data_IF_627933484987
#
_entry.id   IF_627933484987
#
_cell.length_a   1.000
_cell.length_b   1.000
_cell.length_c   1.000
_cell.angle_alpha   90.00
_cell.angle_beta   90.00
_cell.angle_gamma   90.00
#
_symmetry.space_group_name_H-M   'P 1'
#
loop_
_entity.id
_entity.type
_entity.pdbx_description
1 polymer ?
#
# COMPACT_ATOMS: atom_id res chain seq x y z
N UNK A 1 31.48 -8.40 76.65
CA UNK A 1 30.71 -7.82 76.00
C UNK A 1 31.59 -6.80 74.71
N UNK A 2 31.78 -8.49 73.43
CA UNK A 2 32.49 -7.98 72.35
C UNK A 2 31.53 -7.11 71.14
N UNK A 3 31.89 -6.59 70.66
CA UNK A 3 30.94 -6.00 69.66
C UNK A 3 31.76 -6.51 68.14
N UNK A 4 30.88 -6.77 67.49
CA UNK A 4 31.57 -7.38 66.14
C UNK A 4 31.17 -6.26 65.40
N UNK A 5 32.46 -5.92 64.96
CA UNK A 5 31.87 -4.84 63.13
C UNK A 5 31.89 -5.88 62.33
N UNK A 6 30.80 -6.04 61.50
CA UNK A 6 31.00 -6.05 60.44
C UNK A 6 31.29 -5.29 59.26
N UNK A 7 32.28 -5.47 58.73
CA UNK A 7 32.93 -4.83 57.56
C UNK A 7 31.68 -5.03 56.14
N UNK A 8 31.00 -4.68 55.72
CA UNK A 8 30.32 -4.38 54.46
C UNK A 8 31.05 -4.09 53.26
N UNK A 9 31.87 -4.99 52.80
CA UNK A 9 32.73 -4.94 51.49
C UNK A 9 31.91 -4.44 50.12
N UNK A 10 32.53 -3.18 49.96
CA UNK A 10 31.73 -2.48 48.85
C UNK A 10 32.39 -3.22 47.54
N UNK A 11 31.25 -3.50 46.94
CA UNK A 11 32.20 -4.29 45.67
C UNK A 11 32.02 -3.15 44.28
N UNK A 12 33.38 -2.53 44.15
CA UNK A 12 33.41 -1.33 42.91
C UNK A 12 33.33 -2.23 42.24
N UNK A 13 32.12 -1.86 41.25
CA UNK A 13 31.96 -2.85 39.41
C UNK A 13 33.06 -2.02 38.87
N UNK A 14 34.21 -2.62 38.43
CA UNK A 14 35.13 -1.85 37.37
C UNK A 14 34.32 -2.03 35.97
N UNK A 15 33.90 -0.70 35.90
CA UNK A 15 33.56 -0.55 34.41
C UNK A 15 34.95 -0.89 33.55
N UNK A 16 34.63 -2.31 32.63
CA UNK A 16 35.61 -2.40 31.52
C UNK A 16 35.92 -1.17 30.62
N UNK A 17 37.46 -1.36 30.49
CA UNK A 17 38.24 -0.27 30.20
C UNK A 17 37.81 -0.15 28.46
N UNK A 18 36.66 0.33 27.97
CA UNK A 18 36.71 0.65 26.49
C UNK A 18 37.88 1.51 26.24
N UNK A 19 38.94 0.68 25.18
CA UNK A 19 39.97 1.39 24.55
C UNK A 19 39.12 2.34 23.06
N UNK A 20 40.20 3.64 23.25
CA UNK A 20 39.43 4.48 21.85
C UNK A 20 39.34 3.94 20.78
N UNK A 21 40.03 2.56 19.87
CA UNK A 21 40.10 2.02 19.08
C UNK A 21 39.04 0.64 19.04
N UNK A 22 38.78 0.69 20.17
CA UNK A 22 37.29 -0.51 20.25
C UNK A 22 35.81 0.39 20.37
N UNK A 23 35.92 1.60 20.77
CA UNK A 23 34.65 2.47 20.44
C UNK A 23 34.76 2.90 19.21
N UNK A 24 35.79 3.31 18.18
CA UNK A 24 35.59 3.76 17.04
C UNK A 24 35.32 2.59 15.89
N UNK A 25 36.19 1.07 16.51
CA UNK A 25 35.53 0.00 15.83
C UNK A 25 34.05 -0.19 16.19
N UNK A 26 33.47 -0.17 16.77
CA UNK A 26 32.61 -0.38 17.39
C UNK A 26 31.07 0.54 17.16
N UNK A 27 32.20 1.83 16.96
CA UNK A 27 30.85 2.98 16.26
C UNK A 27 30.70 2.83 14.52
N UNK A 28 31.77 2.27 13.95
CA UNK A 28 31.39 2.04 12.71
C UNK A 28 30.87 1.11 12.30
N UNK A 29 31.22 -0.13 13.08
CA UNK A 29 30.13 -1.45 12.95
C UNK A 29 28.43 -1.39 12.85
N UNK A 30 28.76 -0.31 14.22
CA UNK A 30 27.09 0.20 14.46
C UNK A 30 25.98 1.08 13.56
N UNK A 31 27.48 2.02 13.01
CA UNK A 31 26.41 2.78 12.31
C UNK A 31 26.45 2.05 10.71
N UNK A 32 27.39 1.12 10.53
CA UNK A 32 27.56 -0.10 9.42
C UNK A 32 26.15 -0.36 9.02
N UNK A 33 25.84 -1.10 10.85
CA UNK A 33 24.48 -1.87 10.59
C UNK A 33 23.27 -0.78 10.13
N UNK A 34 23.42 -0.06 11.66
CA UNK A 34 22.30 1.25 11.35
C UNK A 34 21.92 1.18 9.66
N UNK A 35 22.88 1.86 8.75
CA UNK A 35 22.69 1.98 7.33
C UNK A 35 22.03 0.70 7.00
N UNK A 36 22.70 -0.28 6.90
CA UNK A 36 22.07 -1.60 6.12
C UNK A 36 20.64 -1.83 6.73
N UNK A 37 20.60 -1.72 7.79
CA UNK A 37 18.89 -2.20 7.72
C UNK A 37 17.94 -1.03 7.71
N UNK A 38 18.67 0.34 7.38
CA UNK A 38 17.89 1.64 6.76
C UNK A 38 17.70 1.72 5.84
N UNK A 39 18.51 0.83 4.60
CA UNK A 39 18.39 0.52 3.26
C UNK A 39 17.79 -0.48 3.43
N UNK A 40 17.42 -1.53 3.99
CA UNK A 40 17.24 -2.89 3.90
C UNK A 40 15.66 -3.01 2.91
N UNK A 41 15.76 -3.32 1.88
CA UNK A 41 14.12 -3.37 0.93
C UNK A 41 12.96 -4.19 2.11
N UNK A 42 11.98 -3.26 2.18
CA UNK A 42 10.91 -3.98 2.96
C UNK A 42 9.63 -4.37 1.68
N UNK A 43 9.36 -5.45 2.19
CA UNK A 43 8.03 -6.14 1.27
C UNK A 43 6.70 -6.13 2.72
N UNK A 44 5.72 -5.68 2.59
CA UNK A 44 4.49 -5.75 2.71
C UNK A 44 3.53 -6.42 1.98
N UNK A 45 2.79 -7.12 3.11
CA UNK A 45 1.53 -8.06 2.19
C UNK A 45 0.05 -7.55 2.97
N UNK A 46 -0.67 -7.61 1.75
CA UNK A 46 -2.20 -6.72 2.03
C UNK A 46 -2.35 -7.97 3.41
N UNK A 47 -2.88 -6.65 4.77
CA UNK A 47 -3.56 -7.35 5.23
C UNK A 47 -5.05 -7.22 6.06
N UNK A 48 -5.41 -7.94 4.36
CA UNK A 48 -6.80 -8.05 4.23
C UNK A 48 -7.50 -9.24 4.47
N UNK A 49 -8.57 -8.93 5.56
CA UNK A 49 -9.46 -10.36 5.68
C UNK A 49 -10.74 -10.55 4.30
N UNK A 50 -10.27 -11.64 4.14
CA UNK A 50 -11.64 -12.15 2.69
C UNK A 50 -12.36 -13.14 3.65
N UNK A 51 -13.83 -12.71 3.05
CA UNK A 51 -15.07 -13.66 3.19
C UNK A 51 -14.40 -15.04 2.30
N UNK A 52 -15.13 -16.39 2.80
CA UNK A 52 -14.82 -17.56 2.46
C UNK A 52 -15.02 -17.79 0.83
N UNK A 53 -16.00 -16.68 0.11
CA UNK A 53 -16.37 -16.17 -1.20
C UNK A 53 -15.69 -15.29 -1.66
N UNK A 54 -14.96 -14.74 -1.17
CA UNK A 54 -13.77 -13.60 -1.55
C UNK A 54 -12.77 -13.53 -1.97
N UNK A 55 -12.19 -13.27 -3.03
CA UNK A 55 -10.93 -13.22 -3.35
C UNK A 55 -10.06 -11.85 -3.11
N UNK A 56 -8.66 -11.87 -2.41
CA UNK A 56 -7.97 -10.64 -2.37
C UNK A 56 -6.61 -10.39 -3.81
N UNK A 57 -7.30 -9.52 -4.30
CA UNK A 57 -6.06 -9.15 -5.86
C UNK A 57 -5.55 -8.65 -5.40
N UNK A 58 -5.33 -7.38 -4.29
CA UNK A 58 -4.05 -6.89 -4.20
C UNK A 58 -4.85 -6.04 -2.57
N UNK A 59 -3.85 -4.76 -2.40
CA UNK A 59 -4.15 -4.32 -1.22
C UNK A 59 -5.49 -3.35 -1.27
N UNK A 60 -5.95 -3.13 -2.52
CA UNK A 60 -6.44 -2.01 -2.95
C UNK A 60 -8.16 -2.65 -3.20
N UNK A 61 -8.16 -3.70 -3.43
CA UNK A 61 -9.65 -4.63 -4.31
C UNK A 61 -9.68 -5.84 -3.84
N UNK A 62 -10.65 -6.49 -3.53
CA UNK A 62 -11.52 -8.05 -3.31
C UNK A 62 -12.73 -8.04 -4.47
N UNK A 63 -12.50 -9.60 -4.70
CA UNK A 63 -13.96 -9.59 -5.94
C UNK A 63 -14.18 -11.02 -4.64
N UNK A 64 -15.91 -10.97 -5.06
CA UNK A 64 -16.57 -12.07 -4.51
C UNK A 64 -16.86 -12.87 -5.99
N UNK A 65 -17.55 -14.23 -5.34
CA UNK A 65 -17.92 -14.77 -6.45
C UNK A 65 -19.28 -14.70 -6.99
N UNK A 66 -19.63 -13.90 -6.39
CA UNK A 66 -21.19 -13.11 -6.73
C UNK A 66 -21.16 -12.15 -7.68
N UNK A 67 -19.83 -11.32 -7.99
CA UNK A 67 -19.25 -10.47 -8.46
C UNK A 67 -19.31 -9.05 -7.74
N UNK A 68 -19.84 -8.57 -6.47
CA UNK A 68 -19.09 -7.66 -5.87
C UNK A 68 -17.69 -7.51 -5.56
N UNK A 69 -17.61 -6.51 -5.53
CA UNK A 69 -15.83 -5.75 -5.53
C UNK A 69 -15.88 -4.86 -4.50
N UNK A 70 -15.07 -5.24 -3.45
CA UNK A 70 -14.90 -4.36 -2.48
C UNK A 70 -13.31 -3.66 -2.71
N UNK A 71 -13.63 -2.28 -2.84
CA UNK A 71 -12.90 -1.41 -2.62
C UNK A 71 -12.27 -0.70 -1.51
N UNK A 72 -11.04 -1.19 -0.90
CA UNK A 72 -9.93 -0.80 0.10
C UNK A 72 -9.64 0.75 0.28
N UNK A 73 -10.56 1.68 1.05
CA UNK A 73 -10.22 2.93 0.74
C UNK A 73 -9.52 3.10 1.98
N UNK A 74 -8.08 3.78 2.10
CA UNK A 74 -7.39 4.34 2.88
C UNK A 74 -7.37 5.17 3.54
N UNK A 75 -8.58 6.10 3.64
CA UNK A 75 -8.39 7.53 4.14
C UNK A 75 -10.05 7.68 4.56
N UNK A 76 -9.80 8.56 5.36
CA UNK A 76 -11.34 8.75 6.26
C UNK A 76 -12.17 9.94 5.51
N UNK A 77 -13.52 9.40 5.11
CA UNK A 77 -14.23 10.55 4.78
C UNK A 77 -14.49 11.39 5.78
N UNK A 78 -14.45 12.66 5.08
CA UNK A 78 -14.71 14.29 5.83
C UNK A 78 -15.25 15.18 4.94
N UNK A 79 -16.24 15.12 4.04
CA UNK A 79 -17.23 15.77 3.06
C UNK A 79 -16.42 15.74 1.74
N UNK A 80 -14.98 14.94 1.78
CA UNK A 80 -14.41 15.29 0.31
C UNK A 80 -14.39 14.24 -0.76
N UNK A 81 -15.51 13.49 -0.82
CA UNK A 81 -15.65 12.27 -1.40
C UNK A 81 -14.92 11.18 -1.82
N UNK A 82 -13.69 10.80 -0.89
CA UNK A 82 -13.07 10.13 -1.17
C UNK A 82 -13.38 8.07 -1.38
N UNK A 83 -14.04 8.00 0.10
CA UNK A 83 -15.57 6.85 -0.56
C UNK A 83 -15.94 6.61 -1.46
N UNK A 84 -15.87 8.13 -2.24
CA UNK A 84 -16.61 7.66 -3.74
C UNK A 84 -16.35 7.66 -5.01
N UNK A 85 -14.75 8.99 -4.91
CA UNK A 85 -13.92 8.96 -5.92
C UNK A 85 -12.97 7.86 -6.07
N UNK A 86 -12.51 7.34 -5.01
CA UNK A 86 -11.49 6.11 -5.58
C UNK A 86 -12.50 4.58 -5.75
N UNK A 87 -13.43 4.88 -5.43
CA UNK A 87 -13.74 3.26 -6.28
C UNK A 87 -14.51 3.92 -7.22
N UNK A 88 -14.84 5.37 -8.04
CA UNK A 88 -14.91 5.52 -9.01
C UNK A 88 -13.92 4.88 -10.27
N UNK A 89 -12.61 5.74 -9.73
CA UNK A 89 -11.25 4.95 -10.40
C UNK A 89 -11.16 3.98 -10.82
N UNK A 90 -11.32 3.02 -9.44
CA UNK A 90 -11.01 1.48 -9.12
C UNK A 90 -12.39 1.10 -10.29
N UNK A 91 -13.64 1.49 -10.39
CA UNK A 91 -14.33 0.99 -11.08
C UNK A 91 -14.53 1.10 -12.45
N UNK A 92 -14.33 2.14 -12.80
CA UNK A 92 -13.86 2.80 -14.33
C UNK A 92 -12.95 2.04 -15.28
N UNK A 93 -11.70 1.94 -14.68
CA UNK A 93 -10.38 1.35 -14.95
C UNK A 93 -10.51 0.30 -15.41
N UNK A 94 -11.62 -0.94 -14.16
CA UNK A 94 -11.60 -2.19 -14.39
C UNK A 94 -12.60 -2.63 -15.17
N UNK A 95 -13.90 -1.69 -16.05
CA UNK A 95 -14.74 -1.80 -16.32
C UNK A 95 -16.04 -2.40 -15.85
N UNK A 96 -15.72 -2.10 -13.89
CA UNK A 96 -17.01 -2.63 -13.22
C UNK A 96 -18.38 -2.23 -13.82
N UNK A 97 -19.35 -2.93 -13.06
CA UNK A 97 -20.81 -2.51 -13.07
C UNK A 97 -20.83 -1.70 -11.68
N UNK A 98 -20.67 -0.15 -11.83
CA UNK A 98 -20.89 0.80 -10.32
C UNK A 98 -21.88 -0.32 -9.30
N UNK A 99 -22.94 -0.60 -9.70
CA UNK A 99 -24.08 -1.04 -8.81
C UNK A 99 -23.45 -2.51 -7.89
N UNK A 100 -22.26 -3.06 -8.30
CA UNK A 100 -21.74 -3.93 -7.49
C UNK A 100 -20.64 -3.51 -6.66
N UNK A 101 -19.89 -2.22 -6.68
CA UNK A 101 -19.41 -1.81 -6.12
C UNK A 101 -19.49 -1.51 -4.20
N UNK A 102 -18.64 -1.59 -3.79
CA UNK A 102 -18.84 -1.98 -2.37
C UNK A 102 -17.70 -0.84 -1.66
N UNK A 103 -17.57 -0.43 -0.26
CA UNK A 103 -16.53 0.27 -0.04
C UNK A 103 -15.78 -0.33 1.56
N UNK A 104 -14.92 -0.60 1.75
CA UNK A 104 -14.20 -1.03 2.45
C UNK A 104 -13.08 -0.36 3.02
N UNK A 105 -13.17 0.57 5.05
CA UNK A 105 -12.06 0.80 5.42
C UNK A 105 -10.55 0.00 5.34
N UNK A 106 -9.43 0.85 4.76
CA UNK A 106 -8.11 -0.10 5.04
C UNK A 106 -7.88 -0.22 6.63
N UNK A 107 -7.13 -1.58 6.35
CA UNK A 107 -6.82 -2.06 8.01
C UNK A 107 -5.37 -0.89 8.50
N UNK A 108 -4.62 -0.46 9.37
CA UNK A 108 -4.17 -0.15 9.81
C UNK A 108 -2.50 -0.77 8.83
N UNK A 109 -2.10 -0.40 7.62
CA UNK A 109 -0.73 -0.82 7.06
C UNK A 109 0.51 -0.37 6.50
N UNK A 110 1.43 -0.16 6.82
CA UNK A 110 2.39 0.78 5.78
C UNK A 110 1.98 0.95 3.92
N UNK A 111 1.27 -0.42 3.77
CA UNK A 111 0.93 -0.01 2.14
C UNK A 111 -0.19 1.50 1.97
N UNK A 112 -0.44 1.47 2.82
CA UNK A 112 -1.82 2.83 3.05
C UNK A 112 -1.28 4.00 3.45
N UNK A 113 0.02 4.04 3.65
CA UNK A 113 0.74 5.60 4.27
C UNK A 113 1.06 6.88 3.24
N UNK A 114 -0.33 8.02 4.09
CA UNK A 114 -0.10 9.05 3.05
C UNK A 114 1.18 10.22 3.20
N UNK A 115 2.24 9.09 2.22
CA UNK A 115 3.71 10.05 1.84
C UNK A 115 3.56 11.51 1.35
N UNK A 116 2.93 11.66 0.56
CA UNK A 116 1.95 13.38 -0.25
C UNK A 116 2.35 14.09 1.27
N UNK A 117 1.00 13.44 2.16
CA UNK A 117 1.41 14.65 3.36
C UNK A 117 2.22 14.74 3.85
N UNK A 118 3.45 13.55 4.22
CA UNK A 118 4.61 14.05 5.09
C UNK A 118 5.31 14.94 4.43
N UNK A 119 5.66 14.85 2.92
CA UNK A 119 6.62 15.76 1.97
C UNK A 119 5.90 17.55 2.58
N UNK A 120 4.80 17.15 2.09
CA UNK A 120 3.86 19.14 2.16
C UNK A 120 4.21 19.40 3.13
N UNK A 121 3.43 18.72 4.31
CA UNK A 121 3.74 19.20 5.44
C UNK A 121 4.97 19.03 6.59
N UNK A 122 5.67 19.32 5.73
CA UNK A 122 7.59 18.88 6.43
C UNK A 122 7.33 19.58 7.87
N UNK A 123 6.81 20.54 8.26
CA UNK A 123 6.56 21.10 9.32
C UNK A 123 5.81 20.59 11.03
N UNK A 124 5.46 19.63 10.71
CA UNK A 124 4.30 18.42 11.65
C UNK A 124 5.69 17.53 11.77
N UNK A 125 6.33 17.20 10.65
CA UNK A 125 6.92 16.07 10.68
C UNK A 125 8.97 16.32 11.31
N UNK A 126 9.25 17.44 11.06
CA UNK A 126 10.89 17.90 10.91
C UNK A 126 10.85 19.21 10.85
N UNK A 127 11.27 20.33 12.26
CA UNK A 127 11.46 21.46 11.95
C UNK A 127 12.76 21.68 10.32
N UNK A 128 12.54 22.65 9.49
CA UNK A 128 12.87 23.25 8.23
C UNK A 128 14.52 23.58 8.90
N UNK A 129 15.18 23.65 9.75
CA UNK A 129 15.58 24.83 10.69
C UNK A 129 16.98 24.88 10.15
N UNK A 130 16.98 23.91 9.97
CA UNK A 130 19.44 23.43 10.39
C UNK A 130 19.73 22.56 9.18
N UNK A 131 18.73 22.10 8.04
CA UNK A 131 19.75 20.97 7.85
C UNK A 131 19.69 21.91 5.76
N UNK A 132 20.85 21.78 5.68
CA UNK A 132 21.77 22.50 4.14
C UNK A 132 20.97 21.82 2.86
N UNK A 133 20.77 22.80 1.86
CA UNK A 133 20.09 21.80 0.72
C UNK A 133 20.27 20.44 -0.04
N UNK A 134 21.60 20.57 -0.09
CA UNK A 134 21.93 18.86 -0.32
C UNK A 134 22.18 17.88 0.38
N UNK A 135 21.58 18.07 1.48
CA UNK A 135 20.96 16.61 2.24
C UNK A 135 19.10 16.79 1.84
N UNK A 136 18.13 17.54 1.44
CA UNK A 136 17.18 17.63 1.47
C UNK A 136 16.79 16.59 0.85
N UNK A 137 17.17 15.69 -0.04
CA UNK A 137 16.98 14.36 -0.81
C UNK A 137 16.71 13.32 0.95
N UNK A 138 18.05 13.36 1.38
CA UNK A 138 18.20 12.42 2.15
C UNK A 138 16.66 12.45 3.23
N UNK A 139 16.67 13.99 3.45
CA UNK A 139 15.85 13.86 4.56
C UNK A 139 14.53 13.94 4.11
N UNK A 140 14.23 14.16 3.01
CA UNK A 140 12.69 13.29 2.12
C UNK A 140 12.25 12.23 2.38
N UNK A 141 13.51 11.61 2.14
CA UNK A 141 13.55 10.05 1.72
C UNK A 141 13.31 9.41 3.26
N UNK A 142 14.29 9.70 4.21
CA UNK A 142 14.06 9.45 5.91
C UNK A 142 12.60 9.84 6.12
N UNK A 143 11.96 10.97 6.49
CA UNK A 143 10.73 11.04 6.59
C UNK A 143 9.52 10.33 5.88
N UNK A 144 9.67 9.74 4.60
CA UNK A 144 8.87 8.65 3.61
C UNK A 144 9.23 7.70 4.75
N UNK A 145 10.52 7.17 4.49
CA UNK A 145 10.60 6.11 5.34
C UNK A 145 9.89 6.12 6.81
N UNK A 146 10.20 6.70 7.52
CA UNK A 146 9.31 6.89 8.68
C UNK A 146 8.13 6.88 8.78
N UNK A 147 7.37 7.65 7.99
CA UNK A 147 5.76 7.33 7.64
C UNK A 147 5.23 5.93 7.66
N UNK A 148 6.41 5.24 6.42
CA UNK A 148 5.85 4.32 6.05
C UNK A 148 5.81 2.88 7.17
N UNK A 149 7.21 3.32 7.91
CA UNK A 149 7.23 2.48 8.96
C UNK A 149 6.07 2.28 10.09
N UNK A 150 5.55 3.50 10.47
CA UNK A 150 4.81 3.77 11.31
C UNK A 150 3.56 3.74 10.94
N UNK A 151 3.01 3.44 9.39
CA UNK A 151 1.56 3.34 8.86
C UNK A 151 1.15 4.71 8.79
N UNK A 152 1.67 5.90 8.74
CA UNK A 152 0.94 7.31 9.03
C UNK A 152 -0.20 7.77 7.67
N UNK A 153 -1.60 7.31 8.35
CA UNK A 153 -2.18 7.14 7.27
C UNK A 153 -3.27 8.18 7.67
N UNK A 154 -3.01 9.89 7.67
CA UNK A 154 -3.24 10.75 8.11
C UNK A 154 -4.44 11.43 7.05
N UNK A 155 -5.58 11.96 7.34
CA UNK A 155 -6.12 12.60 5.77
C UNK A 155 -6.00 14.17 6.55
N UNK A 156 -5.64 14.74 5.38
CA UNK A 156 -5.80 16.23 5.68
C UNK A 156 -5.22 16.46 4.08
N UNK A 157 -5.09 17.72 4.32
CA UNK A 157 -4.75 18.89 3.11
C UNK A 157 -5.52 18.21 1.81
N UNK A 158 -6.21 18.05 1.61
CA UNK A 158 -6.62 17.34 0.54
C UNK A 158 -5.65 16.12 -0.30
N UNK A 159 -4.96 15.68 0.76
CA UNK A 159 -4.35 14.82 -0.04
C UNK A 159 -4.65 13.62 -0.60
N UNK A 160 -5.64 13.24 -0.06
CA UNK A 160 -6.73 11.38 -0.51
C UNK A 160 -6.18 11.54 -1.71
N UNK A 161 -6.81 12.16 -2.60
CA UNK A 161 -7.28 11.45 -3.56
C UNK A 161 -6.13 12.15 -4.58
N UNK A 162 -5.06 12.94 -4.17
CA UNK A 162 -3.89 13.02 -5.26
C UNK A 162 -2.99 11.73 -4.96
N UNK A 163 -2.90 11.36 -3.45
CA UNK A 163 -2.06 10.53 -3.21
C UNK A 163 -2.44 8.93 -3.63
N UNK A 164 -3.44 8.73 -3.78
CA UNK A 164 -4.14 7.28 -3.75
C UNK A 164 -4.76 7.11 -5.39
N UNK A 165 -5.38 8.16 -5.93
CA UNK A 165 -5.90 8.22 -7.44
C UNK A 165 -4.88 6.86 -8.52
N UNK A 166 -3.65 7.13 -8.67
CA UNK A 166 -2.50 6.37 -9.24
C UNK A 166 -2.42 5.28 -8.91
N UNK A 167 -2.43 4.48 -7.52
CA UNK A 167 -2.15 3.70 -6.89
C UNK A 167 -3.76 2.38 -7.02
N UNK A 168 -4.26 3.03 -7.01
CA UNK A 168 -5.93 2.65 -7.39
C UNK A 168 -6.25 2.19 -8.53
N UNK A 169 -5.54 3.03 -9.66
CA UNK A 169 -5.80 3.05 -11.18
C UNK A 169 -4.69 1.43 -11.20
N UNK A 170 -3.79 1.54 -10.75
CA UNK A 170 -2.69 0.18 -11.03
C UNK A 170 -2.93 -0.45 -10.67
N UNK A 171 -3.81 -0.87 -9.07
CA UNK A 171 -4.16 -2.23 -8.91
C UNK A 171 -5.53 -2.34 -9.35
N UNK A 172 -6.54 -1.96 -9.71
CA UNK A 172 -7.19 -2.26 -10.77
C UNK A 172 -7.01 -2.30 -12.25
N UNK A 173 -6.10 -1.58 -13.05
CA UNK A 173 -5.75 -2.33 -14.13
C UNK A 173 -5.26 -3.65 -14.37
N UNK A 174 -4.50 -4.17 -13.04
CA UNK A 174 -3.23 -5.06 -13.14
C UNK A 174 -5.21 -6.34 -12.47
N UNK A 175 -5.54 -6.15 -11.56
CA UNK A 175 -7.05 -7.17 -11.39
C UNK A 175 -7.56 -7.02 -12.48
N UNK A 176 -7.78 -6.34 -13.45
CA UNK A 176 -8.08 -6.35 -14.83
C UNK A 176 -7.56 -7.14 -15.74
N UNK A 177 -6.46 -7.13 -15.94
CA UNK A 177 -5.27 -7.87 -16.90
C UNK A 177 -5.40 -9.85 -15.84
N UNK A 178 -5.59 -9.82 -14.77
CA UNK A 178 -5.96 -11.08 -13.82
C UNK A 178 -7.15 -11.60 -14.48
N UNK A 179 -8.29 -10.73 -14.48
CA UNK A 179 -9.15 -11.27 -14.73
C UNK A 179 -9.35 -11.58 -15.95
N UNK A 180 -8.78 -11.05 -16.70
CA UNK A 180 -8.74 -11.03 -18.58
C UNK A 180 -7.69 -12.67 -18.94
N UNK A 181 -6.65 -12.84 -17.92
CA UNK A 181 -5.87 -14.52 -17.81
C UNK A 181 -6.93 -15.08 -18.12
N UNK A 182 -7.00 -14.92 -16.44
CA UNK A 182 -8.33 -16.07 -16.31
C UNK A 182 -9.37 -16.70 -17.37
N UNK A 183 -10.11 -15.88 -17.62
CA UNK A 183 -10.85 -15.85 -19.02
C UNK A 183 -10.78 -16.14 -20.00
N UNK A 184 -9.75 -15.69 -21.03
CA UNK A 184 -8.82 -16.36 -21.62
C UNK A 184 -7.93 -17.45 -21.88
N UNK A 185 -8.22 -18.17 -20.41
CA UNK A 185 -7.29 -19.89 -20.10
C UNK A 185 -8.56 -20.62 -20.62
N UNK A 186 -10.18 -19.99 -20.22
CA UNK A 186 -11.20 -20.83 -20.20
C UNK A 186 -11.57 -20.67 -21.86
N UNK A 187 -10.95 -19.82 -22.65
CA UNK A 187 -11.81 -19.99 -24.34
C UNK A 187 -10.52 -20.06 -24.90
N UNK A 188 -9.33 -20.48 -24.66
CA UNK A 188 -7.99 -20.84 -25.45
C UNK A 188 -7.65 -19.27 -26.35
N UNK A 189 -7.90 -18.49 -25.89
CA UNK A 189 -7.98 -17.28 -26.41
C UNK A 189 -5.96 -16.37 -25.98
N UNK A 190 -5.91 -15.25 -26.69
CA UNK A 190 -4.90 -14.06 -26.06
C UNK A 190 -5.82 -13.51 -25.07
N UNK A 191 -5.19 -13.03 -23.76
CA UNK A 191 -5.56 -12.09 -22.91
C UNK A 191 -5.74 -10.78 -23.12
N UNK A 192 -5.08 -10.59 -23.95
CA UNK A 192 -4.86 -9.02 -24.58
C UNK A 192 -5.95 -9.17 -25.95
N UNK A 193 -6.70 -10.16 -26.59
CA UNK A 193 -7.38 -9.94 -27.18
C UNK A 193 -8.87 -9.69 -26.56
N UNK A 194 -8.97 -10.17 -25.33
CA UNK A 194 -10.28 -9.55 -24.09
C UNK A 194 -10.48 -7.93 -23.49
N UNK A 195 -11.84 -7.74 -23.62
CA UNK A 195 -11.78 -6.04 -22.53
C UNK A 195 -12.82 -6.33 -21.68
N UNK A 196 -12.96 -5.76 -20.47
CA UNK A 196 -13.83 -5.62 -19.50
C UNK A 196 -15.22 -4.61 -19.15
N UNK A 197 -16.29 -5.15 -19.24
CA UNK A 197 -17.54 -4.00 -19.53
C UNK A 197 -18.69 -4.42 -18.89
N UNK A 198 -19.15 -3.67 -17.63
CA UNK A 198 -20.09 -3.70 -17.01
C UNK A 198 -19.94 -5.33 -15.99
N UNK A 199 -18.97 -5.26 -15.59
CA UNK A 199 -18.55 -6.40 -14.49
C UNK A 199 -18.72 -7.75 -15.15
N UNK A 200 -18.09 -7.85 -16.48
CA UNK A 200 -18.00 -9.23 -17.45
C UNK A 200 -16.69 -8.80 -18.09
N UNK A 201 -15.78 -9.92 -18.00
CA UNK A 201 -14.63 -9.77 -19.14
C UNK A 201 -15.34 -10.49 -20.22
N UNK A 202 -14.62 -9.99 -21.39
CA UNK A 202 -15.59 -10.18 -22.94
C UNK A 202 -14.66 -10.58 -23.96
N UNK A 203 -15.19 -11.22 -24.73
CA UNK A 203 -14.30 -11.50 -26.26
C UNK A 203 -15.32 -12.19 -27.25
N UNK A 204 -15.23 -11.17 -28.04
CA UNK A 204 -16.11 -11.45 -29.56
C UNK A 204 -17.75 -11.43 -28.66
N UNK A 205 -18.08 -12.88 -28.86
CA UNK A 205 -19.73 -12.84 -28.28
C UNK A 205 -19.47 -13.75 -26.87
N UNK A 206 -18.58 -14.35 -26.72
CA UNK A 206 -18.20 -14.77 -25.38
C UNK A 206 -18.31 -13.66 -23.76
N UNK A 207 -19.24 -14.22 -22.82
CA UNK A 207 -18.84 -13.39 -21.50
C UNK A 207 -18.99 -13.88 -20.55
N UNK A 208 -18.00 -13.89 -19.45
CA UNK A 208 -17.65 -14.32 -18.37
C UNK A 208 -18.01 -13.18 -17.20
N UNK A 209 -18.97 -13.41 -16.15
CA UNK A 209 -18.79 -12.22 -14.85
C UNK A 209 -17.40 -12.43 -14.41
N UNK A 210 -16.72 -11.33 -13.60
CA UNK A 210 -16.14 -11.29 -12.66
C UNK A 210 -15.93 -12.56 -11.89
N UNK A 211 -17.09 -12.34 -11.15
CA UNK A 211 -17.03 -13.58 -10.06
C UNK A 211 -16.74 -15.36 -10.38
N UNK A 212 -16.86 -15.25 -11.68
CA UNK A 212 -16.98 -16.71 -12.07
C UNK A 212 -15.74 -16.90 -12.43
N UNK A 213 -14.94 -15.75 -12.54
CA UNK A 213 -13.18 -16.13 -12.81
C UNK A 213 -12.28 -15.68 -11.85
N UNK A 214 -13.42 -15.01 -10.82
CA UNK A 214 -12.21 -13.85 -9.41
C UNK A 214 -11.61 -15.14 -9.00
N UNK A 215 -11.17 -16.86 -8.19
CA UNK A 215 -10.89 -17.45 -7.80
C UNK A 215 -9.74 -17.98 -8.76
N UNK A 216 -9.80 -18.10 -10.04
CA UNK A 216 -8.99 -18.35 -10.65
C UNK A 216 -7.76 -17.49 -11.08
N UNK A 217 -8.70 -16.16 -11.09
CA UNK A 217 -7.52 -14.78 -11.40
C UNK A 217 -6.99 -14.70 -10.22
N UNK A 218 -7.08 -14.49 -9.05
CA UNK A 218 -6.55 -14.03 -7.92
C UNK A 218 -5.14 -15.13 -7.80
N UNK A 219 -5.49 -16.18 -8.13
CA UNK A 219 -4.11 -17.30 -8.04
C UNK A 219 -3.08 -17.11 -9.44
N UNK A 220 -3.04 -15.91 -10.14
CA UNK A 220 -2.46 -15.91 -11.09
C UNK A 220 -1.17 -14.41 -10.64
N UNK A 221 -0.23 -14.09 -11.45
CA UNK A 221 0.57 -13.38 -11.70
C UNK A 221 0.35 -11.69 -12.33
N UNK A 222 0.06 -11.00 -12.05
CA UNK A 222 -0.25 -9.66 -12.54
C UNK A 222 0.99 -9.68 -13.82
N UNK A 223 0.92 -9.08 -14.99
CA UNK A 223 2.02 -8.93 -15.82
C UNK A 223 3.00 -7.50 -15.40
N UNK A 224 4.21 -7.89 -15.62
CA UNK A 224 4.98 -6.45 -15.09
C UNK A 224 4.73 -5.44 -15.07
N UNK A 225 4.30 -4.77 -16.01
CA UNK A 225 3.98 -3.34 -16.13
C UNK A 225 2.35 -3.07 -16.27
N UNK A 226 1.60 -2.54 -15.75
CA UNK A 226 0.19 -2.02 -15.79
C UNK A 226 -0.03 -1.91 -17.22
N UNK A 227 -1.11 -2.52 -17.55
CA UNK A 227 -2.04 -2.04 -18.89
C UNK A 227 -3.16 -1.59 -18.42
N UNK A 228 -3.21 0.09 -18.33
CA UNK A 228 -4.50 0.62 -18.43
C UNK A 228 -5.12 0.67 -19.58
N UNK A 229 -6.64 0.46 -19.30
CA UNK A 229 -7.55 0.48 -20.08
C UNK A 229 -7.79 1.55 -21.07
N UNK A 230 -7.97 1.58 -22.65
CA UNK A 230 -8.53 2.82 -23.28
C UNK A 230 -9.70 3.48 -22.35
N UNK A 231 -9.22 5.37 -22.81
CA UNK A 231 -10.27 5.95 -22.38
C UNK A 231 -11.52 5.36 -22.43
N UNK A 232 -12.51 5.01 -21.45
CA UNK A 232 -13.76 5.19 -21.56
C UNK A 232 -14.58 6.15 -22.49
N UNK A 233 -15.20 5.61 -23.37
CA UNK A 233 -16.41 6.61 -24.30
C UNK A 233 -17.05 6.69 -23.44
N UNK A 234 -17.74 5.84 -22.25
CA UNK A 234 -18.56 6.75 -21.44
C UNK A 234 -18.14 6.64 -19.79
N UNK A 235 -17.20 7.46 -19.09
CA UNK A 235 -16.54 7.00 -18.20
C UNK A 235 -17.44 7.32 -16.84
N UNK A 236 -17.29 6.65 -15.49
CA UNK A 236 -18.53 6.82 -14.46
C UNK A 236 -18.30 8.58 -14.25
N UNK A 237 -17.01 9.38 -14.08
CA UNK A 237 -16.65 10.55 -13.82
C UNK A 237 -17.76 11.66 -14.77
N UNK A 238 -18.60 12.59 -13.76
CA UNK A 238 -19.09 13.47 -14.55
C UNK A 238 -20.41 13.31 -14.77
N UNK A 239 -21.27 11.64 -14.36
CA UNK A 239 -22.32 11.22 -14.18
C UNK A 239 -23.05 11.15 -12.85
N UNK A 240 -24.18 11.43 -12.73
CA UNK A 240 -25.18 10.72 -11.53
C UNK A 240 -24.98 9.30 -11.16
N UNK A 241 -24.67 8.89 -10.28
CA UNK A 241 -24.53 7.58 -10.00
C UNK A 241 -25.66 7.04 -9.27
#
# INVERSE_FOLDING_TARGET
>A
MTGIRDKVGTKKSRLPHVSRRSLLVGATAAGGLALAWSFWPRHYAPNLTAAPDEHIFNAFLKIGDDGHIAVIVPQCEMGQGVTTLLPQIIADELGADWRTIAVETAPISPLYTNTLLVDEDSAVFMPRRFVPDFVADVRSWARREWAVRHAVMLTANGSSVRMFERPCREAAAQARALLMMAAARRWDADWQDCDTEGGFVTFGKKRLRFGEVAAAAALLEPPAEPVYRAASADPLYGKEL
#
